data_IF_481962715355
#
_entry.id   IF_481962715355
#
_cell.length_a   1.000
_cell.length_b   1.000
_cell.length_c   1.000
_cell.angle_alpha   90.00
_cell.angle_beta   90.00
_cell.angle_gamma   90.00
#
_symmetry.space_group_name_H-M   'P 1'
#
loop_
_entity.id
_entity.type
_entity.pdbx_description
1 polymer ?
#
# COMPACT_ATOMS: atom_id res chain seq x y z
N UNK A 1 -10.23 8.65 6.37
CA UNK A 1 -9.78 7.09 6.01
C UNK A 1 -8.43 6.21 6.10
N UNK A 2 -8.56 5.27 7.51
CA UNK A 2 -7.34 4.10 7.63
C UNK A 2 -6.71 3.75 6.76
N UNK A 3 -5.38 3.85 6.08
CA UNK A 3 -5.01 2.82 5.60
C UNK A 3 -4.98 1.31 6.07
N UNK A 4 -4.86 0.11 5.02
CA UNK A 4 -5.32 -0.91 5.51
C UNK A 4 -3.88 -1.07 6.34
N UNK A 5 -3.84 -2.18 7.26
CA UNK A 5 -2.97 -2.41 8.05
C UNK A 5 -1.39 -2.78 7.53
N UNK A 6 -0.74 -2.65 8.10
CA UNK A 6 0.98 -2.47 7.25
C UNK A 6 1.25 -4.35 6.98
N UNK A 7 0.71 -5.30 8.13
CA UNK A 7 0.46 -6.56 8.19
C UNK A 7 -0.17 -7.37 6.54
N UNK A 8 -1.41 -6.41 6.72
CA UNK A 8 -1.58 -7.13 5.07
C UNK A 8 -1.54 -7.07 3.83
N UNK A 9 -0.43 -5.30 3.43
CA UNK A 9 0.08 -5.19 2.96
C UNK A 9 1.61 -6.49 2.47
N UNK A 10 1.99 -6.66 3.45
CA UNK A 10 3.36 -7.23 4.02
C UNK A 10 2.87 -8.64 3.16
N UNK A 11 1.93 -9.15 3.43
CA UNK A 11 1.65 -10.87 3.27
C UNK A 11 0.79 -10.51 2.02
N UNK A 12 0.28 -9.80 1.23
CA UNK A 12 0.15 -9.38 -0.16
C UNK A 12 0.97 -9.49 -1.32
N UNK A 13 2.39 -8.72 -0.49
CA UNK A 13 3.46 -8.41 -1.26
C UNK A 13 4.23 -10.40 -1.27
N UNK A 14 4.65 -10.54 0.00
CA UNK A 14 4.58 -12.39 -0.28
C UNK A 14 4.34 -13.18 -0.99
N UNK A 15 3.15 -12.93 -0.94
CA UNK A 15 2.56 -13.79 -1.91
C UNK A 15 2.74 -13.36 -3.37
N UNK A 16 2.93 -12.23 -3.39
CA UNK A 16 3.32 -11.80 -4.86
C UNK A 16 4.85 -12.25 -5.30
N UNK A 17 5.59 -12.03 -4.45
CA UNK A 17 6.84 -12.38 -4.59
C UNK A 17 7.39 -14.05 -4.78
N UNK A 18 6.46 -14.60 -4.03
CA UNK A 18 6.32 -16.18 -3.98
C UNK A 18 5.92 -16.65 -6.14
N UNK A 19 5.10 -15.77 -6.72
CA UNK A 19 5.17 -15.53 -7.73
C UNK A 19 3.88 -16.73 -8.41
N UNK A 20 3.16 -17.35 -6.69
CA UNK A 20 2.41 -18.42 -7.23
C UNK A 20 0.97 -17.69 -7.90
N UNK A 21 0.12 -17.14 -7.33
CA UNK A 21 -0.84 -16.32 -7.64
C UNK A 21 -0.89 -15.17 -8.70
N UNK A 22 -2.05 -14.98 -9.91
CA UNK A 22 -2.59 -13.76 -10.32
C UNK A 22 -2.76 -12.74 -9.13
N UNK A 23 -2.75 -11.13 -9.52
CA UNK A 23 -3.30 -10.58 -9.30
C UNK A 23 -4.87 -10.33 -8.97
N UNK A 24 -5.75 -11.16 -9.65
CA UNK A 24 -6.61 -11.76 -9.36
C UNK A 24 -7.43 -12.47 -7.97
N UNK A 25 -6.22 -13.50 -8.43
CA UNK A 25 -6.05 -14.66 -6.99
C UNK A 25 -5.71 -14.07 -5.91
N UNK A 26 -4.51 -13.28 -6.10
CA UNK A 26 -4.21 -12.41 -4.25
C UNK A 26 -5.34 -11.49 -4.03
N UNK A 27 -6.18 -10.59 -4.79
CA UNK A 27 -7.68 -10.41 -4.64
C UNK A 27 -8.44 -10.79 -3.98
N UNK A 28 -8.94 -12.10 -4.47
CA UNK A 28 -9.73 -13.37 -3.84
C UNK A 28 -9.05 -13.76 -2.42
N UNK A 29 -7.80 -13.96 -2.15
CA UNK A 29 -7.28 -14.57 -0.99
C UNK A 29 -7.08 -13.53 0.03
N UNK A 30 -7.08 -12.11 -0.37
CA UNK A 30 -6.69 -11.62 0.85
C UNK A 30 -8.44 -10.98 1.23
N UNK A 31 -9.23 -11.03 0.44
CA UNK A 31 -10.81 -10.25 0.28
C UNK A 31 -10.70 -8.90 -0.26
N UNK A 32 -9.28 -8.41 -0.85
CA UNK A 32 -9.10 -6.71 -1.42
C UNK A 32 -9.46 -6.57 -2.71
N UNK A 33 -9.66 -5.12 -3.07
CA UNK A 33 -9.64 -5.19 -4.89
C UNK A 33 -8.39 -4.78 -5.37
N UNK A 34 -8.71 -5.27 -6.75
CA UNK A 34 -7.74 -6.02 -8.15
C UNK A 34 -6.48 -4.62 -7.66
N UNK A 35 -7.40 -3.10 -7.88
CA UNK A 35 -6.76 -2.20 -8.10
C UNK A 35 -5.68 -2.02 -6.69
N UNK A 36 -6.38 -2.70 -5.16
CA UNK A 36 -5.32 -2.50 -3.97
C UNK A 36 -4.01 -3.04 -4.31
N UNK A 37 -4.06 -4.59 -4.84
CA UNK A 37 -3.38 -4.81 -5.16
C UNK A 37 -2.12 -4.29 -6.42
N UNK A 38 -2.72 -4.11 -7.08
CA UNK A 38 -1.77 -3.09 -8.52
C UNK A 38 -0.92 -2.29 -8.14
N UNK A 39 -1.98 -1.17 -7.28
CA UNK A 39 -1.11 -0.23 -6.65
C UNK A 39 -0.11 -0.62 -5.55
N UNK A 40 -0.59 -1.58 -4.94
CA UNK A 40 0.66 -1.94 -3.84
C UNK A 40 1.73 -2.43 -4.36
N UNK A 41 1.65 -3.58 -5.26
CA UNK A 41 2.77 -3.82 -6.26
C UNK A 41 4.07 -2.99 -7.09
N UNK A 42 2.76 -1.91 -7.86
CA UNK A 42 3.42 -0.61 -8.10
C UNK A 42 4.75 0.20 -7.61
N UNK A 43 3.89 0.25 -6.54
CA UNK A 43 4.08 1.49 -5.50
C UNK A 43 6.04 0.43 -4.94
N UNK A 44 5.78 -0.98 -4.49
CA UNK A 44 6.64 -1.42 -4.31
C UNK A 44 7.97 -1.70 -5.23
N UNK A 45 7.46 -1.96 -6.50
CA UNK A 45 8.66 -1.89 -7.50
C UNK A 45 9.49 -0.46 -7.66
N UNK A 46 8.60 0.39 -7.45
CA UNK A 46 8.98 1.31 -7.29
C UNK A 46 9.98 2.10 -6.06
N UNK A 47 10.03 1.26 -5.04
CA UNK A 47 10.52 2.04 -3.52
C UNK A 47 11.16 1.11 -3.02
N UNK A 48 10.82 -0.21 -3.19
CA UNK A 48 11.20 -1.24 -2.49
C UNK A 48 10.52 -1.58 -0.96
N UNK A 49 9.27 -0.80 -1.00
CA UNK A 49 9.23 -0.31 0.20
C UNK A 49 7.55 -0.58 0.97
N UNK A 50 7.11 -1.90 1.48
CA UNK A 50 5.92 -1.95 1.36
C UNK A 50 5.15 -1.28 2.40
N UNK A 51 5.46 -0.34 3.18
CA UNK A 51 5.40 0.87 4.42
C UNK A 51 4.29 1.88 3.69
N UNK A 52 2.87 1.66 4.63
CA UNK A 52 2.42 3.14 4.10
C UNK A 52 2.98 4.36 3.69
N UNK A 53 2.95 5.35 3.12
CA UNK A 53 3.33 6.23 2.84
C UNK A 53 3.08 6.99 3.82
N UNK A 54 3.76 8.11 4.50
CA UNK A 54 3.79 8.88 5.98
C UNK A 54 2.79 9.74 5.35
N UNK A 55 1.92 10.25 6.37
CA UNK A 55 0.95 10.94 6.12
C UNK A 55 1.50 12.52 5.47
N UNK A 56 1.31 13.50 4.54
CA UNK A 56 1.42 14.12 4.12
C UNK A 56 0.79 15.03 4.76
N UNK A 57 1.72 15.62 6.09
CA UNK A 57 0.89 17.10 6.82
C UNK A 57 0.34 18.06 5.95
N UNK A 58 -0.84 18.73 6.11
CA UNK A 58 -0.89 19.64 5.66
C UNK A 58 0.00 20.69 5.46
N UNK A 59 -0.78 21.78 4.33
CA UNK A 59 0.49 23.30 3.99
C UNK A 59 0.41 23.43 5.39
N UNK A 60 1.80 24.35 5.75
CA UNK A 60 2.65 24.87 6.60
C UNK A 60 1.35 25.89 7.17
N UNK A 61 1.11 25.58 8.44
CA UNK A 61 0.63 27.26 8.54
C UNK A 61 0.93 28.49 8.32
N UNK A 62 0.33 29.48 7.51
CA UNK A 62 0.73 30.79 6.97
C UNK A 62 0.49 32.07 7.88
N UNK A 63 0.26 31.97 9.25
CA UNK A 63 0.16 32.67 10.08
C UNK A 63 1.49 32.60 11.21
N UNK A 64 2.11 33.19 10.76
CA UNK A 64 3.68 33.43 12.09
C UNK A 64 3.04 34.34 13.46
N UNK A 65 2.55 33.71 14.55
CA UNK A 65 1.94 34.53 15.41
C UNK A 65 3.33 35.74 16.44
N UNK A 66 2.73 36.79 15.97
CA UNK A 66 3.69 37.92 16.31
C UNK A 66 3.99 38.30 17.34
#
# INVERSE_FOLDING_TARGET
>A
MKPYSVDLREKVIQAYEKRTHSFRQLAAMFSVSLNFVWLLVSQHKKTGSVAPKPHRGGPSPKLTQA
#
